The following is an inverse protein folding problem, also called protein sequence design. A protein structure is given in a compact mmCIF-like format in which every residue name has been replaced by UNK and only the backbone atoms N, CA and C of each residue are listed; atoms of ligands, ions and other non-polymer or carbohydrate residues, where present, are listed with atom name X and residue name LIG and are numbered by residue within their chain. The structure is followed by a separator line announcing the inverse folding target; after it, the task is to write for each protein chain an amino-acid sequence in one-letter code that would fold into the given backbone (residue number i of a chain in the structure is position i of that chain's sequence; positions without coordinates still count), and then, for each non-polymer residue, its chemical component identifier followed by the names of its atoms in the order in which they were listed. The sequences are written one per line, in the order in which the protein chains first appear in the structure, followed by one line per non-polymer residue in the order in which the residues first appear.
data_IF_150213170083
#
_entry.id   IF_150213170083
#
_cell.length_a   1.000
_cell.length_b   1.000
_cell.length_c   1.000
_cell.angle_alpha   90.00
_cell.angle_beta   90.00
_cell.angle_gamma   90.00
#
_symmetry.space_group_name_H-M   'P 1'
#
loop_
_entity.id
_entity.type
_entity.pdbx_description
1 polymer ?
#
# COMPACT_ATOMS: atom_id res chain seq x y z
N UNK A 1 7.45 -22.10 3.36
CA UNK A 1 6.64 -20.86 3.81
C UNK A 1 6.67 -19.78 3.07
N UNK A 2 8.51 -19.98 1.96
CA UNK A 2 8.76 -18.86 1.31
C UNK A 2 7.82 -18.52 -0.32
N UNK A 3 6.97 -19.15 -0.20
CA UNK A 3 5.77 -18.40 -0.92
C UNK A 3 4.97 -17.49 -1.02
N UNK A 4 4.79 -16.79 0.19
CA UNK A 4 3.84 -15.83 0.76
C UNK A 4 5.14 -14.44 0.86
N UNK A 5 5.95 -14.66 1.18
CA UNK A 5 7.37 -13.71 1.33
C UNK A 5 7.41 -13.35 -0.08
N UNK A 6 7.86 -13.94 -1.02
CA UNK A 6 7.70 -13.56 -2.25
C UNK A 6 6.67 -12.71 -3.11
N UNK A 7 5.09 -13.28 -2.57
CA UNK A 7 4.24 -12.36 -2.67
C UNK A 7 3.90 -11.34 -2.50
N UNK A 8 4.31 -10.79 -0.72
CA UNK A 8 4.46 -9.53 -0.16
C UNK A 8 5.34 -8.99 -0.60
N UNK A 9 6.57 -9.08 -1.43
CA UNK A 9 7.42 -8.41 -1.72
C UNK A 9 7.40 -7.72 -2.87
N UNK A 10 6.17 -8.35 -3.54
CA UNK A 10 5.71 -8.40 -4.86
C UNK A 10 4.68 -6.96 -4.92
N UNK A 11 3.98 -7.30 -3.76
CA UNK A 11 2.85 -6.41 -3.38
C UNK A 11 3.78 -4.63 -2.83
N UNK A 12 4.78 -4.88 -2.64
CA UNK A 12 5.57 -3.77 -1.87
C UNK A 12 5.99 -3.45 -3.00
N UNK A 13 6.83 -3.86 -3.70
CA UNK A 13 7.34 -3.14 -5.51
C UNK A 13 6.05 -2.57 -6.24
N UNK A 14 4.76 -3.02 -6.08
CA UNK A 14 3.45 -2.70 -6.99
C UNK A 14 3.43 -1.35 -6.47
N UNK A 15 3.16 -1.40 -4.98
CA UNK A 15 2.68 -0.36 -3.92
C UNK A 15 3.70 0.74 -4.68
N UNK A 16 4.69 0.75 -3.89
CA UNK A 16 6.18 1.44 -4.57
C UNK A 16 5.83 2.28 -6.09
N UNK A 17 5.40 1.81 -7.01
CA UNK A 17 5.06 1.63 -8.46
C UNK A 17 4.09 2.82 -8.13
N UNK A 18 2.61 2.21 -7.64
CA UNK A 18 1.85 3.28 -7.94
C UNK A 18 2.16 4.75 -7.43
N UNK A 19 2.58 4.54 -6.10
CA UNK A 19 3.18 5.95 -5.62
C UNK A 19 3.59 7.10 -6.32
N UNK A 20 4.55 6.09 -7.24
CA UNK A 20 5.67 7.08 -8.00
C UNK A 20 5.10 7.46 -9.01
N UNK A 21 4.24 6.58 -9.74
CA UNK A 21 3.65 6.87 -10.77
C UNK A 21 2.26 6.90 -11.42
N UNK A 22 1.42 6.56 -10.84
CA UNK A 22 0.38 6.33 -10.65
C UNK A 22 -0.55 7.54 -10.05
N UNK A 23 0.42 7.96 -8.66
CA UNK A 23 -0.54 9.01 -7.48
C UNK A 23 0.15 10.41 -8.63
N UNK A 24 -0.26 11.25 -7.97
CA UNK A 24 0.17 13.04 -8.54
C UNK A 24 0.98 13.26 -7.10
N UNK A 25 1.94 12.72 -6.69
CA UNK A 25 3.27 12.64 -5.57
C UNK A 25 4.38 13.11 -6.68
N UNK A 26 5.26 13.53 -6.30
CA UNK A 26 6.37 14.31 -6.62
C UNK A 26 7.44 14.17 -6.40
N UNK A 27 7.25 12.57 -6.13
CA UNK A 27 8.56 11.33 -5.38
C UNK A 27 8.59 10.47 -6.17
N UNK A 28 10.05 10.34 -6.32
CA UNK A 28 10.48 9.33 -7.36
C UNK A 28 10.47 8.04 -6.84
N UNK A 29 10.46 6.93 -7.58
CA UNK A 29 10.26 5.76 -7.25
C UNK A 29 11.50 5.26 -6.35
N UNK A 30 12.85 5.34 -6.68
CA UNK A 30 14.23 5.35 -6.16
C UNK A 30 14.03 6.03 -5.06
N UNK A 31 13.35 6.88 -4.43
CA UNK A 31 13.35 7.43 -2.77
C UNK A 31 12.39 7.09 -1.76
N UNK A 32 11.45 6.48 -2.52
CA UNK A 32 10.56 5.59 -1.36
C UNK A 32 11.04 4.39 -0.55
N UNK A 33 11.36 4.48 0.26
CA UNK A 33 11.70 3.42 1.27
C UNK A 33 10.57 2.55 1.93
N UNK A 34 10.11 1.32 1.73
CA UNK A 34 9.00 0.79 1.99
C UNK A 34 8.86 0.81 3.46
N UNK A 35 10.00 0.89 4.50
CA UNK A 35 9.69 0.83 5.52
C UNK A 35 8.96 2.19 6.72
N UNK A 36 9.61 3.08 5.69
CA UNK A 36 9.11 4.59 5.87
C UNK A 36 7.57 4.96 6.33
N UNK A 37 7.07 5.98 7.14
CA UNK A 37 5.29 6.05 7.55
C UNK A 37 5.37 6.97 6.29
N UNK A 38 4.16 6.24 5.57
CA UNK A 38 3.38 6.79 4.45
C UNK A 38 2.84 7.94 4.56
N UNK A 39 2.58 8.31 6.23
CA UNK A 39 1.98 9.80 6.08
C UNK A 39 3.19 10.28 6.82
N UNK A 40 2.83 11.56 8.43
CA UNK A 40 3.56 11.95 8.92
C UNK A 40 4.89 11.52 9.21
N UNK A 41 6.14 11.79 9.30
CA UNK A 41 7.63 11.38 9.54
C UNK A 41 8.17 10.32 8.39
N UNK A 42 7.70 10.16 7.06
CA UNK A 42 7.83 9.67 5.72
C UNK A 42 7.71 10.24 4.95
N UNK A 43 7.04 9.45 4.04
CA UNK A 43 6.51 10.31 2.92
C UNK A 43 5.39 11.52 2.56
N UNK A 44 4.87 11.09 3.69
CA UNK A 44 3.59 12.86 3.78
C UNK A 44 2.76 12.60 2.79
N UNK A 45 2.42 11.27 2.74
CA UNK A 45 0.90 11.57 1.55
C UNK A 45 0.00 12.21 2.57
N UNK A 46 -0.78 13.27 1.97
CA UNK A 46 -2.15 13.66 2.12
C UNK A 46 -3.02 12.65 2.39
N UNK A 47 -4.24 13.07 2.92
CA UNK A 47 -5.25 12.51 3.29
C UNK A 47 -5.96 12.16 1.38
N UNK A 48 -6.13 13.13 0.38
CA UNK A 48 -6.62 12.63 -0.83
C UNK A 48 -5.95 11.93 -1.45
N UNK A 49 -4.30 11.73 -1.65
CA UNK A 49 -3.93 10.80 -1.88
C UNK A 49 -3.79 9.62 -1.40
N UNK A 50 -3.71 9.08 0.02
CA UNK A 50 -4.03 8.10 0.68
C UNK A 50 -5.56 7.46 -0.09
N UNK A 51 -6.25 8.18 -0.27
CA UNK A 51 -7.64 7.64 -0.61
C UNK A 51 -7.69 7.28 -2.46
N UNK A 52 -6.72 8.22 -2.92
CA UNK A 52 -6.27 7.40 -4.10
C UNK A 52 -5.48 6.24 -4.44
N UNK A 53 -4.59 6.16 -3.65
CA UNK A 53 -3.42 4.68 -3.19
C UNK A 53 -4.63 3.86 -2.93
N UNK A 54 -5.37 3.69 -2.05
CA UNK A 54 -6.47 2.74 -1.51
C UNK A 54 -7.54 2.15 -3.07
N UNK A 55 -7.74 3.27 -3.53
CA UNK A 55 -8.90 3.04 -4.91
C UNK A 55 -8.25 2.23 -5.88
N UNK A 56 -6.55 2.47 -5.70
CA UNK A 56 -5.69 1.46 -7.06
C UNK A 56 -5.64 0.48 -6.33
N UNK A 57 -5.48 0.39 -5.23
CA UNK A 57 -5.06 -0.99 -4.60
C UNK A 57 -6.55 -1.75 -4.49
N UNK A 58 -7.50 -1.38 -4.40
CA UNK A 58 -8.90 -2.29 -4.84
C UNK A 58 -9.22 -2.26 -5.75
N UNK A 59 -8.66 -1.58 -7.08
CA UNK A 59 -8.66 -2.33 -8.41
C UNK A 59 -7.80 -3.24 -9.03
N UNK A 60 -6.66 -2.93 -8.25
CA UNK A 60 -5.20 -3.38 -8.74
C UNK A 60 -5.38 -5.33 -8.26
N UNK A 61 -6.05 -5.17 -7.32
CA UNK A 61 -6.10 -6.75 -6.56
C UNK A 61 -7.60 -6.84 -6.11
N UNK A 62 -8.33 -6.21 -6.60
CA UNK A 62 -10.05 -6.65 -6.31
C UNK A 62 -10.06 -7.19 -4.95
N UNK A 63 -10.23 -6.41 -4.18
CA UNK A 63 -9.64 -6.11 -2.70
C UNK A 63 -11.04 -4.92 -2.28
N UNK A 64 -11.35 -4.55 -1.17
CA UNK A 64 -12.03 -3.61 -0.74
C UNK A 64 -11.69 -3.79 0.70
N UNK A 65 -11.25 -2.20 0.98
CA UNK A 65 -11.10 -1.59 2.05
C UNK A 65 -12.49 -0.84 3.08
N UNK A 66 -12.76 -1.80 3.79
CA UNK A 66 -14.40 -1.16 4.70
C UNK A 66 -14.03 0.21 5.19
N UNK A 67 -14.42 0.66 4.63
CA UNK A 67 -14.45 2.47 5.35
C UNK A 67 -14.50 2.70 6.91
N UNK A 68 -15.61 1.94 7.22
CA UNK A 68 -15.72 1.97 8.56
C UNK A 68 -14.66 1.83 9.67
N UNK A 69 -13.81 0.62 9.07
CA UNK A 69 -12.74 -0.17 9.55
C UNK A 69 -11.63 0.46 9.55
N UNK A 70 -11.12 1.45 8.46
CA UNK A 70 -9.90 2.32 8.12
C UNK A 70 -9.07 2.76 9.26
N UNK A 71 -8.18 1.73 9.69
CA UNK A 71 -7.46 1.89 10.44
C UNK A 71 -5.58 2.63 10.00
N UNK A 72 -5.63 3.85 10.49
CA UNK A 72 -4.27 4.50 10.50
C UNK A 72 -3.13 3.26 10.55
N UNK A 73 -3.36 2.30 11.48
CA UNK A 73 -2.19 1.48 11.31
C UNK A 73 -1.87 0.48 10.05
N UNK A 74 -2.75 0.07 9.27
CA UNK A 74 -2.72 -0.41 8.26
C UNK A 74 -1.84 0.40 7.13
N UNK A 75 -2.15 1.81 7.44
CA UNK A 75 -1.13 2.50 6.37
C UNK A 75 -0.10 2.74 7.32
N UNK A 76 0.72 2.34 8.25
CA UNK A 76 1.72 2.63 9.13
C UNK A 76 3.03 2.66 8.28
N UNK A 77 3.03 1.88 7.40
CA UNK A 77 4.21 1.82 6.28
C UNK A 77 3.79 0.90 5.11
N UNK A 78 4.83 0.54 3.79
CA UNK A 78 4.37 -0.45 2.80
C UNK A 78 4.13 -1.45 2.76
N UNK A 79 5.26 -1.99 4.00
CA UNK A 79 5.69 -3.37 4.13
C UNK A 79 4.04 -3.97 4.91
N UNK A 80 3.43 -2.89 6.27
CA UNK A 80 2.51 -3.86 6.37
C UNK A 80 1.20 -3.40 6.06
N UNK A 81 1.17 -2.50 5.35
CA UNK A 81 -0.01 -2.31 3.85
C UNK A 81 0.17 -3.59 3.11
N UNK A 82 1.30 -4.00 2.57
CA UNK A 82 1.59 -5.24 1.77
C UNK A 82 0.88 -6.18 2.19
N UNK A 83 0.93 -6.77 3.40
CA UNK A 83 0.67 -7.79 4.55
C UNK A 83 -0.78 -7.61 4.33
N UNK A 84 -1.41 -6.68 4.76
CA UNK A 84 -2.91 -6.39 4.40
C UNK A 84 -3.76 -6.91 3.27
N UNK A 85 -3.15 -6.23 2.20
CA UNK A 85 -3.16 -6.66 0.60
C UNK A 85 -3.45 -8.00 0.88
N UNK A 86 -1.96 -8.85 0.78
CA UNK A 86 -1.70 -10.39 1.07
C UNK A 86 -3.07 -11.03 1.64
N UNK A 87 -3.23 -10.99 3.01
CA UNK A 87 -4.39 -10.97 3.52
C UNK A 87 -5.74 -11.28 3.07
N UNK A 88 -5.84 -9.91 2.67
CA UNK A 88 -7.46 -10.11 1.91
C UNK A 88 -7.70 -10.57 0.64
N UNK A 89 -6.38 -10.82 0.25
CA UNK A 89 -6.62 -11.87 -1.53
C UNK A 89 -6.60 -13.28 -0.92
N UNK A 90 -5.51 -13.59 0.17
CA UNK A 90 -5.78 -15.18 0.60
C UNK A 90 -7.35 -15.40 1.58
N UNK A 91 -7.81 -14.37 2.34
CA UNK A 91 -9.27 -14.69 2.99
C UNK A 91 -10.45 -14.66 1.81
N UNK A 92 -10.37 -14.53 0.74
CA UNK A 92 -11.19 -14.98 -0.57
C UNK A 92 -11.02 -16.27 -1.05
N UNK A 93 -11.19 -17.53 0.02
CA UNK A 93 -11.07 -19.12 -0.13
C UNK A 93 -12.39 -19.57 0.03
#
# INVERSE_FOLDING_TARGET
MDSEAHSEQAIVAALTHIIAHELDVRIPEQDIDPKLPLLEGGLMLDSMVLFELIAKIEERYAVSFPTEDLRTEYFANLEVLAGHVAAMRGSKS
#
